data_IF_980044219407
#
_entry.id   IF_980044219407
#
_cell.length_a   1.000
_cell.length_b   1.000
_cell.length_c   1.000
_cell.angle_alpha   90.00
_cell.angle_beta   90.00
_cell.angle_gamma   90.00
#
_symmetry.space_group_name_H-M   'P 1'
#
loop_
_entity.id
_entity.type
_entity.pdbx_description
1 polymer ?
#
# COMPACT_ATOMS: atom_id res chain seq x y z
N UNK A 1 -17.92 18.69 -6.76
CA UNK A 1 -19.01 17.26 -6.67
C UNK A 1 -18.25 16.66 -8.10
N UNK A 2 -17.97 15.40 -7.22
CA UNK A 2 -17.76 14.46 -8.72
C UNK A 2 -18.52 14.24 -9.69
N UNK A 3 -18.01 14.80 -10.81
CA UNK A 3 -19.37 13.83 -12.00
C UNK A 3 -19.64 12.37 -11.98
N UNK A 4 -20.47 12.14 -13.02
CA UNK A 4 -21.02 10.62 -13.10
C UNK A 4 -20.14 9.66 -13.88
N UNK A 5 -19.12 10.80 -14.62
CA UNK A 5 -17.58 10.74 -15.48
C UNK A 5 -17.17 10.06 -14.56
N UNK A 6 -16.49 10.96 -13.37
CA UNK A 6 -15.51 10.90 -12.01
C UNK A 6 -15.71 9.75 -11.60
N UNK A 7 -16.96 9.31 -11.10
CA UNK A 7 -17.63 7.93 -10.02
C UNK A 7 -17.20 6.71 -11.13
N UNK A 8 -17.83 6.86 -12.59
CA UNK A 8 -17.19 5.42 -13.22
C UNK A 8 -15.99 5.15 -13.67
N UNK A 9 -14.96 5.92 -13.40
CA UNK A 9 -13.85 6.69 -13.99
C UNK A 9 -12.89 5.43 -12.76
N UNK A 10 -13.12 5.71 -11.13
CA UNK A 10 -13.08 5.66 -10.21
C UNK A 10 -12.83 3.87 -9.54
N UNK A 11 -14.62 3.64 -10.23
CA UNK A 11 -14.89 2.39 -10.15
C UNK A 11 -14.00 1.32 -11.00
N UNK A 12 -13.80 2.06 -12.47
CA UNK A 12 -12.52 1.35 -13.51
C UNK A 12 -11.36 1.08 -12.46
N UNK A 13 -11.41 1.98 -12.03
CA UNK A 13 -9.60 1.94 -11.26
C UNK A 13 -9.34 0.95 -10.40
N UNK A 14 -10.69 1.18 -9.52
CA UNK A 14 -10.71 -0.07 -8.52
C UNK A 14 -10.93 -1.51 -8.99
N UNK A 15 -11.76 -1.61 -10.30
CA UNK A 15 -11.63 -3.12 -10.94
C UNK A 15 -10.19 -3.31 -11.32
N UNK A 16 -9.69 -2.37 -11.88
CA UNK A 16 -8.28 -3.09 -12.25
C UNK A 16 -7.27 -2.97 -11.24
N UNK A 17 -7.12 -2.17 -10.42
CA UNK A 17 -6.15 -2.69 -9.17
C UNK A 17 -6.83 -3.75 -8.25
N UNK A 18 -8.09 -4.39 -8.49
CA UNK A 18 -8.32 -5.89 -7.49
C UNK A 18 -8.12 -7.14 -8.90
N UNK A 19 -8.04 -7.00 -9.64
CA UNK A 19 -7.76 -7.46 -10.99
C UNK A 19 -6.01 -8.05 -11.07
N UNK A 20 -5.44 -6.74 -10.47
CA UNK A 20 -4.07 -6.58 -10.63
C UNK A 20 -3.88 -7.51 -9.64
N UNK A 21 -4.14 -7.20 -7.99
CA UNK A 21 -3.71 -8.09 -7.14
C UNK A 21 -4.31 -9.48 -6.92
N UNK A 22 -5.14 -9.64 -8.16
CA UNK A 22 -5.67 -11.25 -8.00
C UNK A 22 -4.84 -11.93 -9.06
N UNK A 23 -4.40 -11.30 -10.46
CA UNK A 23 -2.95 -12.22 -10.79
C UNK A 23 -1.72 -11.98 -10.34
N UNK A 24 -1.29 -10.72 -9.35
CA UNK A 24 0.00 -11.29 -8.87
C UNK A 24 -0.14 -11.98 -7.53
N UNK A 25 -0.87 -12.27 -7.04
CA UNK A 25 -1.49 -13.60 -6.01
C UNK A 25 -1.33 -14.80 -7.00
N UNK A 26 -1.87 -15.14 -8.10
CA UNK A 26 -1.80 -16.24 -8.94
C UNK A 26 -0.34 -16.77 -9.51
N UNK A 27 0.14 -15.53 -9.73
CA UNK A 27 1.51 -15.93 -9.91
C UNK A 27 2.94 -16.24 -8.97
N UNK A 28 2.84 -15.40 -7.86
CA UNK A 28 3.14 -15.21 -6.71
C UNK A 28 3.07 -17.03 -6.11
N UNK A 29 2.43 -17.38 -6.06
CA UNK A 29 2.62 -19.02 -5.62
C UNK A 29 3.39 -19.71 -6.27
N UNK A 30 3.71 -19.50 -7.51
CA UNK A 30 5.48 -20.19 -8.24
C UNK A 30 6.42 -19.32 -8.06
N UNK A 31 6.19 -18.14 -8.53
CA UNK A 31 7.07 -17.16 -9.09
C UNK A 31 6.79 -15.68 -8.33
N UNK A 32 7.06 -15.48 -7.34
CA UNK A 32 6.65 -13.88 -6.79
C UNK A 32 7.54 -12.81 -7.59
N UNK A 33 8.82 -13.27 -8.25
CA UNK A 33 9.43 -11.99 -8.76
C UNK A 33 8.41 -11.75 -10.24
N UNK A 34 7.86 -12.76 -10.70
CA UNK A 34 7.05 -12.57 -11.64
C UNK A 34 5.80 -11.70 -11.57
N UNK A 35 5.06 -11.82 -10.22
CA UNK A 35 4.16 -11.36 -9.47
C UNK A 35 4.34 -9.85 -9.30
N UNK A 36 5.85 -9.60 -9.53
CA UNK A 36 6.29 -8.12 -8.75
C UNK A 36 6.63 -7.59 -10.35
N UNK A 37 7.11 -7.93 -11.37
CA UNK A 37 6.97 -7.44 -12.88
C UNK A 37 5.54 -7.10 -13.51
N UNK A 38 4.66 -8.05 -13.09
CA UNK A 38 3.36 -7.63 -13.52
C UNK A 38 2.98 -6.82 -12.89
N UNK A 39 3.10 -6.46 -11.50
CA UNK A 39 2.67 -5.37 -10.51
C UNK A 39 3.22 -4.08 -10.76
N UNK A 40 4.48 -4.46 -11.46
CA UNK A 40 4.91 -2.79 -11.73
C UNK A 40 4.56 -2.32 -12.79
N UNK A 41 4.74 -3.30 -13.71
CA UNK A 41 4.48 -2.82 -15.86
C UNK A 41 2.80 -2.30 -15.39
N UNK A 42 1.78 -3.05 -14.76
CA UNK A 42 0.61 -2.76 -14.73
C UNK A 42 0.27 -1.20 -14.16
N UNK A 43 0.79 -1.01 -12.95
CA UNK A 43 1.13 0.15 -12.29
C UNK A 43 1.46 1.40 -12.55
N UNK A 44 2.54 1.04 -13.44
CA UNK A 44 3.13 2.16 -14.29
C UNK A 44 1.85 2.19 -15.63
N UNK A 45 1.38 1.75 -16.44
CA UNK A 45 0.11 1.25 -17.37
C UNK A 45 -0.88 2.17 -16.52
N UNK A 46 -1.41 2.01 -15.73
CA UNK A 46 -2.44 2.79 -14.60
C UNK A 46 -2.33 4.41 -14.03
N UNK A 47 -0.67 4.45 -13.89
CA UNK A 47 -0.48 5.83 -13.77
C UNK A 47 -0.40 6.55 -14.78
N UNK A 48 0.46 6.14 -16.13
CA UNK A 48 0.55 7.03 -17.05
C UNK A 48 -0.66 7.13 -17.83
N UNK A 49 -1.79 6.33 -17.95
CA UNK A 49 -3.02 6.23 -18.95
C UNK A 49 -4.36 6.68 -18.38
N UNK A 50 -4.55 5.96 -16.87
CA UNK A 50 -5.31 6.17 -16.50
C UNK A 50 -6.20 7.92 -16.04
N UNK A 51 -7.39 8.42 -16.05
CA UNK A 51 -8.07 9.66 -16.12
C UNK A 51 -7.99 9.61 -14.20
N UNK A 52 -8.05 8.72 -13.54
CA UNK A 52 -7.97 8.86 -11.59
C UNK A 52 -6.73 8.16 -11.21
N UNK A 53 -5.58 8.31 -12.36
CA UNK A 53 -3.93 8.41 -11.92
C UNK A 53 -4.00 9.76 -11.40
N UNK A 54 -3.21 9.62 -9.88
CA UNK A 54 -2.78 10.65 -8.81
C UNK A 54 -1.57 11.56 -9.49
N UNK A 55 -1.16 11.36 -10.64
CA UNK A 55 -0.16 12.14 -11.40
C UNK A 55 -0.97 13.50 -11.69
N UNK A 56 0.19 14.69 -11.17
CA UNK A 56 -0.30 15.74 -11.74
C UNK A 56 -0.30 15.96 -13.42
N UNK A 57 -1.10 16.68 -13.61
CA UNK A 57 -0.99 16.86 -15.63
C UNK A 57 0.64 16.93 -15.71
N UNK A 58 1.01 17.96 -15.46
CA UNK A 58 2.17 18.42 -15.96
C UNK A 58 3.73 16.89 -15.78
N UNK A 59 3.06 15.86 -14.64
CA UNK A 59 4.08 14.98 -14.10
C UNK A 59 4.09 14.01 -15.33
N UNK A 60 2.75 14.21 -15.55
CA UNK A 60 1.92 12.52 -16.48
C UNK A 60 3.05 12.82 -17.86
N UNK A 61 3.18 14.56 -18.07
CA UNK A 61 4.03 14.32 -19.74
C UNK A 61 5.36 13.57 -19.49
N UNK A 62 6.10 13.85 -18.40
CA UNK A 62 6.94 13.44 -18.31
C UNK A 62 7.56 11.70 -17.55
N UNK A 63 6.41 11.65 -17.45
CA UNK A 63 6.23 10.10 -17.24
C UNK A 63 6.93 8.99 -17.67
N UNK A 64 7.74 8.26 -17.33
CA UNK A 64 8.42 7.13 -17.82
C UNK A 64 8.85 5.82 -16.89
N UNK A 65 7.45 5.87 -15.76
CA UNK A 65 7.64 5.06 -15.02
C UNK A 65 7.54 5.09 -13.19
N UNK A 66 7.12 4.49 -12.22
CA UNK A 66 7.29 4.45 -11.32
C UNK A 66 8.33 4.26 -10.53
N UNK A 67 9.34 4.58 -9.32
CA UNK A 67 10.31 4.24 -8.97
C UNK A 67 10.31 3.36 -8.34
N UNK A 68 10.27 1.85 -8.50
CA UNK A 68 10.24 0.72 -7.62
C UNK A 68 11.58 -0.02 -7.84
N UNK A 69 12.47 -0.31 -6.86
CA UNK A 69 13.67 -1.34 -6.62
C UNK A 69 13.25 -3.36 -7.71
N UNK A 70 14.16 -3.57 -7.88
CA UNK A 70 14.17 -5.23 -8.21
C UNK A 70 13.59 -5.98 -7.22
N UNK A 71 12.76 -7.02 -7.13
CA UNK A 71 12.13 -7.89 -6.33
C UNK A 71 13.47 -8.59 -5.57
N UNK A 72 13.91 -8.43 -4.51
CA UNK A 72 14.65 -9.34 -3.70
C UNK A 72 13.48 -10.38 -2.55
N UNK A 73 13.79 -11.49 -2.86
CA UNK A 73 13.00 -12.65 -2.12
C UNK A 73 13.20 -12.45 -0.54
N UNK A 74 14.29 -11.81 -0.04
CA UNK A 74 14.62 -11.64 1.71
C UNK A 74 13.63 -10.38 2.61
N UNK A 75 12.36 -10.08 1.24
CA UNK A 75 11.88 -9.14 2.25
C UNK A 75 10.46 -9.63 1.88
N UNK A 76 10.09 -10.75 1.76
CA UNK A 76 8.84 -11.74 1.46
C UNK A 76 8.48 -12.04 2.74
N UNK A 77 7.50 -12.23 3.64
CA UNK A 77 7.16 -12.91 4.39
C UNK A 77 5.64 -13.50 4.40
N UNK A 78 6.08 -14.28 5.34
CA UNK A 78 4.64 -15.07 5.88
C UNK A 78 4.42 -15.38 7.09
N UNK A 79 3.92 -14.63 7.76
CA UNK A 79 3.56 -13.83 9.51
C UNK A 79 2.35 -14.32 9.75
N UNK A 80 2.40 -14.55 10.73
CA UNK A 80 1.10 -14.91 11.79
C UNK A 80 0.41 -13.02 12.18
N UNK A 81 -0.86 -13.33 12.55
CA UNK A 81 -1.67 -11.58 13.19
C UNK A 81 -1.50 -12.22 14.40
N UNK A 82 -0.57 -11.74 15.55
CA UNK A 82 -1.29 -11.95 16.54
C UNK A 82 -2.08 -11.23 17.29
N UNK A 83 -3.20 -11.37 17.83
CA UNK A 83 -4.19 -10.38 18.62
C UNK A 83 -3.32 -9.47 19.27
N UNK A 84 -4.23 -8.13 19.53
CA UNK A 84 -3.45 -7.03 20.23
C UNK A 84 -4.65 -7.52 21.54
N UNK A 85 -3.47 -7.32 22.95
CA UNK A 85 -3.94 -7.88 24.14
C UNK A 85 -5.28 -6.81 24.68
N UNK A 86 -5.74 -5.46 23.77
CA UNK A 86 -6.77 -4.41 24.16
C UNK A 86 -6.72 -4.37 22.89
N UNK A 87 -8.07 -3.92 22.95
CA UNK A 87 -8.65 -3.07 21.83
C UNK A 87 -8.25 -1.62 21.41
N UNK A 88 -7.67 -1.08 20.65
CA UNK A 88 -7.39 0.24 20.24
C UNK A 88 -7.82 0.67 18.95
N UNK A 89 -8.46 1.92 19.17
CA UNK A 89 -9.38 2.52 18.25
C UNK A 89 -8.70 3.74 17.64
N UNK A 90 -8.38 3.86 16.76
CA UNK A 90 -8.04 5.52 16.40
C UNK A 90 -8.97 6.58 15.07
N UNK A 91 -9.02 7.45 15.52
CA UNK A 91 -9.51 7.98 13.97
C UNK A 91 -8.13 8.80 13.31
N UNK A 92 -8.33 8.84 11.70
CA UNK A 92 -7.25 9.66 11.39
C UNK A 92 -7.98 10.27 10.50
N UNK A 93 -8.01 11.58 10.73
CA UNK A 93 -8.10 12.68 9.60
C UNK A 93 -7.74 12.17 8.51
N UNK A 94 -8.94 12.73 7.14
CA UNK A 94 -8.85 12.75 5.57
C UNK A 94 -9.54 14.11 5.62
N UNK A 95 -8.99 14.97 5.19
CA UNK A 95 -9.50 16.27 4.26
C UNK A 95 -10.40 15.84 3.08
N UNK A 96 -10.59 14.44 2.53
CA UNK A 96 -11.30 14.38 1.31
C UNK A 96 -12.44 13.57 1.96
N UNK A 97 -11.87 12.44 2.33
CA UNK A 97 -12.89 11.58 3.24
C UNK A 97 -13.71 11.69 4.34
N UNK A 98 -13.30 12.97 5.11
CA UNK A 98 -14.02 12.95 6.82
C UNK A 98 -12.83 11.99 7.08
N UNK A 99 -13.30 12.04 8.72
CA UNK A 99 -12.56 11.12 9.67
C UNK A 99 -12.59 9.64 9.16
N UNK A 100 -11.30 8.79 9.22
CA UNK A 100 -11.41 7.54 9.02
C UNK A 100 -11.49 7.16 10.31
N UNK A 101 -12.21 5.99 11.12
CA UNK A 101 -12.08 5.40 11.84
C UNK A 101 -11.35 3.61 11.64
N UNK A 102 -10.36 3.38 12.49
CA UNK A 102 -9.50 2.35 12.68
C UNK A 102 -9.79 1.16 14.07
N UNK A 103 -10.08 0.16 14.01
CA UNK A 103 -9.12 -0.31 15.00
C UNK A 103 -8.14 -1.18 14.76
N UNK A 104 -7.45 -1.77 16.09
CA UNK A 104 -6.58 -2.72 16.05
C UNK A 104 -6.98 -4.38 15.79
N UNK A 105 -6.43 -4.74 15.21
CA UNK A 105 -6.54 -6.46 14.88
C UNK A 105 -5.45 -7.08 15.29
N UNK A 106 -4.55 -6.68 15.56
CA UNK A 106 -3.38 -6.90 16.07
C UNK A 106 -2.54 -6.80 15.30
N UNK A 107 -1.08 -7.39 15.52
CA UNK A 107 0.86 -7.20 15.58
C UNK A 107 1.08 -8.09 14.61
N UNK A 108 1.49 -7.67 13.56
CA UNK A 108 2.70 -8.50 13.39
C UNK A 108 4.58 -8.55 13.31
N UNK A 109 5.18 -9.39 13.76
CA UNK A 109 6.53 -9.44 13.88
C UNK A 109 7.74 -9.94 12.68
N UNK A 110 8.08 -9.00 12.82
CA UNK A 110 8.88 -9.38 11.36
C UNK A 110 10.47 -9.51 11.31
N UNK A 111 10.71 -10.78 10.60
CA UNK A 111 12.12 -10.74 10.99
C UNK A 111 12.76 -9.15 10.51
N UNK A 112 14.09 -8.58 11.09
CA UNK A 112 14.92 -7.67 10.88
C UNK A 112 14.00 -6.11 10.63
N UNK A 113 13.18 -6.36 10.58
CA UNK A 113 12.36 -5.16 10.75
C UNK A 113 11.74 -4.45 11.94
N UNK A 114 10.85 -5.38 12.61
CA UNK A 114 10.26 -5.21 14.52
C UNK A 114 8.61 -5.88 14.04
N UNK A 115 8.20 -4.89 14.78
CA UNK A 115 6.66 -4.89 14.81
C UNK A 115 5.71 -4.17 14.08
N UNK A 116 4.51 -4.65 13.40
CA UNK A 116 4.19 -3.49 12.69
C UNK A 116 2.19 -3.79 13.05
N UNK A 117 1.72 -2.45 13.57
CA UNK A 117 0.65 -2.96 13.96
C UNK A 117 -0.75 -2.99 12.20
N UNK A 118 -1.43 -4.14 12.49
CA UNK A 118 -2.77 -4.75 11.70
C UNK A 118 -3.71 -3.94 11.91
N UNK A 119 -4.25 -2.66 11.37
CA UNK A 119 -5.83 -1.97 11.36
C UNK A 119 -6.41 -2.98 10.47
N UNK A 120 -7.48 -2.42 10.66
CA UNK A 120 -9.00 -2.72 10.40
C UNK A 120 -9.79 -1.87 10.05
N UNK A 121 -10.38 -0.63 8.99
CA UNK A 121 -11.60 0.21 9.18
C UNK A 121 -12.49 -0.39 9.31
N UNK A 122 -13.50 0.31 10.33
CA UNK A 122 -14.75 0.45 10.81
C UNK A 122 -15.89 0.70 10.20
N UNK A 123 -15.83 2.02 9.22
CA UNK A 123 -16.50 2.14 8.47
C UNK A 123 -17.14 0.86 6.87
N UNK A 124 -17.83 1.63 6.28
CA UNK A 124 -18.39 0.88 5.68
C UNK A 124 -17.95 0.13 4.31
N UNK A 125 -17.97 -0.96 4.42
CA UNK A 125 -16.78 -1.65 3.77
C UNK A 125 -15.83 -2.58 4.10
N UNK A 126 -15.68 -2.35 5.12
CA UNK A 126 -14.31 -2.45 6.60
C UNK A 126 -12.84 -2.83 5.51
N UNK A 127 -12.36 -3.79 5.76
CA UNK A 127 -11.08 -4.07 5.24
C UNK A 127 -9.36 -4.17 6.19
N UNK A 128 -8.53 -4.60 6.24
CA UNK A 128 -7.30 -4.60 6.35
C UNK A 128 -6.26 -3.51 5.82
N UNK A 129 -5.74 -2.63 6.77
CA UNK A 129 -5.03 -1.70 6.35
C UNK A 129 -3.23 -1.72 6.95
N UNK A 130 -2.45 -1.77 6.85
CA UNK A 130 -1.12 -2.20 6.69
C UNK A 130 -0.15 -1.08 6.20
N UNK A 131 -0.29 0.38 6.46
CA UNK A 131 1.37 0.76 6.51
C UNK A 131 2.53 0.79 7.43
N UNK A 132 3.69 1.25 6.80
CA UNK A 132 4.71 1.29 7.16
C UNK A 132 5.31 2.65 6.37
N UNK A 133 6.16 3.07 7.94
CA UNK A 133 7.46 4.03 7.62
C UNK A 133 8.60 3.98 8.45
N UNK A 134 9.66 3.92 7.11
CA UNK A 134 10.99 3.19 7.48
C UNK A 134 11.92 4.43 7.80
N UNK A 135 13.15 3.64 8.01
CA UNK A 135 14.53 4.76 8.22
C UNK A 135 14.66 5.36 6.55
N UNK A 136 14.36 5.21 5.84
CA UNK A 136 14.43 5.88 4.55
C UNK A 136 13.40 7.12 4.03
N UNK A 137 11.98 7.20 5.49
CA UNK A 137 11.59 8.22 4.96
C UNK A 137 11.74 9.56 5.02
N UNK A 138 11.64 10.30 3.91
CA UNK A 138 12.35 11.95 3.56
C UNK A 138 13.41 11.80 3.35
N UNK A 139 13.98 10.71 3.25
CA UNK A 139 16.08 11.08 2.80
C UNK A 139 15.93 10.91 0.95
N UNK A 140 16.62 12.20 0.50
CA UNK A 140 16.91 12.12 -0.57
C UNK A 140 17.32 10.42 -1.46
N UNK A 141 16.37 10.06 -2.00
CA UNK A 141 16.57 9.27 -2.73
C UNK A 141 16.13 7.68 -1.74
N UNK A 142 15.37 8.01 -0.82
CA UNK A 142 14.61 7.31 -0.07
C UNK A 142 13.36 7.04 -0.15
N UNK A 143 12.15 6.71 0.55
CA UNK A 143 10.94 6.86 0.43
C UNK A 143 10.37 7.77 0.72
N UNK A 144 8.77 7.32 0.67
CA UNK A 144 8.29 9.13 0.95
C UNK A 144 8.23 9.13 2.73
N UNK A 145 8.06 10.61 2.97
CA UNK A 145 8.02 10.64 4.07
C UNK A 145 6.90 10.78 5.34
N UNK A 146 5.73 10.76 4.13
CA UNK A 146 4.58 10.00 4.64
C UNK A 146 4.77 8.33 5.15
N UNK A 147 5.54 7.70 4.45
CA UNK A 147 4.99 6.23 4.68
C UNK A 147 4.53 5.50 2.84
N UNK A 148 4.73 4.33 3.39
CA UNK A 148 4.29 3.60 2.06
C UNK A 148 2.94 2.53 2.51
N UNK A 149 2.24 1.72 1.85
CA UNK A 149 1.33 1.00 1.98
C UNK A 149 1.52 -0.43 1.85
N UNK A 150 1.59 -1.57 2.49
CA UNK A 150 1.85 -2.92 2.44
C UNK A 150 0.17 -3.92 1.97
N UNK A 151 -0.86 -3.37 2.86
CA UNK A 151 -2.09 -3.80 2.72
C UNK A 151 -3.16 -2.36 2.52
N UNK A 152 -3.94 -2.07 1.69
CA UNK A 152 -5.38 -1.68 1.81
C UNK A 152 -6.25 -2.22 1.01
N UNK A 153 -6.93 -3.22 1.48
CA UNK A 153 -7.65 -4.40 0.83
C UNK A 153 -8.93 -3.81 0.63
N UNK A 154 -9.44 -2.72 0.92
CA UNK A 154 -10.57 -1.82 0.76
C UNK A 154 -10.37 -1.24 -0.69
N UNK A 155 -8.96 -0.98 -1.05
CA UNK A 155 -8.34 -0.25 -2.85
C UNK A 155 -7.79 -1.54 -3.51
N UNK A 156 -8.03 -2.58 -2.70
CA UNK A 156 -7.49 -4.06 -3.92
C UNK A 156 -6.25 -4.20 -3.46
N UNK A 157 -5.36 -3.36 -2.70
CA UNK A 157 -3.82 -3.79 -2.27
C UNK A 157 -4.03 -4.99 -1.70
N UNK A 158 -3.88 -6.30 -2.08
CA UNK A 158 -3.95 -7.54 -0.97
C UNK A 158 -3.17 -8.76 -1.52
N UNK A 159 -2.08 -9.00 -1.07
CA UNK A 159 -1.17 -10.38 -1.51
C UNK A 159 -1.86 -12.09 -0.82
N UNK A 160 -2.85 -11.49 -0.30
CA UNK A 160 -2.93 -12.96 0.65
C UNK A 160 -2.89 -13.40 1.96
N UNK A 161 -3.63 -14.42 1.93
CA UNK A 161 -3.14 -15.17 3.38
C UNK A 161 -2.02 -16.09 3.23
N UNK A 162 -0.88 -16.38 3.96
CA UNK A 162 -0.15 -17.36 3.99
C UNK A 162 -0.90 -18.52 4.20
N UNK A 163 0.17 -19.85 4.71
CA UNK A 163 -0.53 -21.27 4.63
C UNK A 163 -1.44 -21.65 5.81
N UNK A 164 -1.53 -20.69 6.77
CA UNK A 164 -2.62 -20.86 7.59
C UNK A 164 -3.87 -19.24 7.39
N UNK A 165 -4.99 -19.57 7.82
CA UNK A 165 -6.42 -18.43 7.93
C UNK A 165 -5.67 -17.29 8.62
N UNK A 166 -4.70 -17.52 9.83
CA UNK A 166 -4.60 -16.38 10.56
C UNK A 166 -2.61 -15.62 10.13
N UNK A 167 -2.75 -16.38 9.14
CA UNK A 167 -1.00 -15.82 8.13
C UNK A 167 -1.29 -14.89 7.72
N UNK A 168 -0.37 -13.65 7.41
CA UNK A 168 -0.60 -12.87 6.28
C UNK A 168 0.84 -12.86 5.45
N UNK A 169 0.52 -12.61 3.89
CA UNK A 169 1.54 -12.79 2.90
C UNK A 169 2.02 -10.88 3.09
N UNK A 170 3.17 -10.87 3.39
CA UNK A 170 3.81 -9.24 3.82
C UNK A 170 5.07 -9.38 3.07
N UNK A 171 4.85 -8.28 1.83
CA UNK A 171 5.98 -8.19 0.85
C UNK A 171 6.45 -7.06 0.76
N UNK A 172 7.75 -6.62 0.92
CA UNK A 172 8.06 -5.06 0.96
C UNK A 172 8.28 -4.54 -0.32
N UNK A 173 8.43 -5.58 -1.10
CA UNK A 173 8.85 -5.63 -2.51
C UNK A 173 7.42 -4.52 -3.15
N UNK A 174 6.27 -5.01 -2.94
CA UNK A 174 5.11 -4.26 -3.57
C UNK A 174 4.73 -3.22 -2.50
N UNK A 175 5.26 -2.50 -1.21
CA UNK A 175 5.34 -1.48 -0.40
C UNK A 175 5.07 -0.39 -1.68
N UNK A 176 4.09 0.58 -1.69
CA UNK A 176 3.68 1.48 -2.68
C UNK A 176 3.20 2.68 -2.04
N UNK A 177 3.38 4.27 -2.55
CA UNK A 177 3.29 5.15 -1.99
C UNK A 177 1.86 5.66 -2.06
N UNK A 178 0.67 6.12 -0.90
CA UNK A 178 -0.04 7.31 -1.20
C UNK A 178 -0.25 7.87 -2.51
N UNK A 179 -1.45 7.95 -2.73
CA UNK A 179 -1.80 9.49 -3.82
C UNK A 179 -1.36 10.39 -3.38
N UNK A 180 -1.20 10.89 -2.02
CA UNK A 180 -0.44 12.23 -1.50
C UNK A 180 0.92 11.98 -1.91
N UNK A 181 1.62 11.52 -2.26
CA UNK A 181 2.98 11.54 -2.42
C UNK A 181 3.28 11.81 -4.11
N UNK A 182 2.18 12.12 -4.51
CA UNK A 182 2.40 12.34 -6.45
C UNK A 182 1.35 14.13 -6.36
N UNK A 183 0.26 14.04 -5.44
CA UNK A 183 -0.43 15.34 -5.48
C UNK A 183 -1.20 15.49 -4.20
N UNK A 184 -0.78 16.42 -3.37
CA UNK A 184 -0.89 17.24 -2.28
C UNK A 184 -2.21 17.26 -2.34
N UNK A 185 -3.32 17.17 -2.83
CA UNK A 185 -4.13 17.68 -2.90
C UNK A 185 -5.23 15.98 -2.08
N UNK A 186 -4.47 15.27 -2.26
CA UNK A 186 -5.35 13.76 -1.94
C UNK A 186 -4.98 13.94 -0.28
N UNK A 187 -6.09 13.20 0.68
CA UNK A 187 -5.28 13.03 2.29
C UNK A 187 -5.64 12.41 2.40
N UNK A 188 -4.69 11.01 2.51
CA UNK A 188 -3.99 10.13 2.63
C UNK A 188 -4.00 9.59 4.13
N UNK A 189 -4.74 8.32 4.66
CA UNK A 189 -4.28 7.92 6.33
C UNK A 189 -2.54 7.12 5.95
N UNK A 190 -1.85 7.82 7.12
CA UNK A 190 -0.26 7.92 6.97
C UNK A 190 0.35 7.09 8.31
N UNK A 191 1.17 6.22 8.50
CA UNK A 191 1.78 5.25 8.73
C UNK A 191 1.57 5.88 10.32
N UNK A 192 1.33 5.67 11.55
CA UNK A 192 1.04 5.68 12.86
C UNK A 192 2.58 5.39 13.55
N UNK A 193 2.40 5.80 14.79
CA UNK A 193 3.50 5.45 15.83
C UNK A 193 3.87 3.78 15.73
N UNK A 194 2.68 3.32 16.07
CA UNK A 194 3.25 1.58 16.09
C UNK A 194 3.56 0.40 14.37
N UNK A 195 3.70 2.05 13.36
CA UNK A 195 3.91 1.26 11.95
C UNK A 195 4.94 2.11 11.13
N UNK A 196 5.47 2.83 12.11
CA UNK A 196 7.07 3.40 12.41
C UNK A 196 8.01 2.34 13.20
N UNK A 197 9.24 2.08 11.78
CA UNK A 197 10.16 1.15 12.29
C UNK A 197 11.73 1.81 12.01
N UNK A 198 12.80 1.55 12.57
CA UNK A 198 14.32 1.86 12.66
C UNK A 198 15.26 1.77 11.92
N UNK A 199 14.46 0.40 11.06
CA UNK A 199 14.83 -0.27 9.98
C UNK A 199 14.92 0.49 8.59
N UNK A 200 16.39 0.62 7.99
CA UNK A 200 15.54 0.61 6.20
C UNK A 200 15.14 -1.00 5.48
N UNK A 201 14.45 -0.17 4.72
CA UNK A 201 13.24 -0.90 4.20
C UNK A 201 14.04 -0.42 2.64
N UNK A 202 15.00 -0.63 1.94
CA UNK A 202 15.65 -0.92 0.85
C UNK A 202 14.75 -1.39 -0.56
N UNK A 203 13.73 -1.64 -0.67
CA UNK A 203 12.64 -2.47 -1.38
C UNK A 203 11.64 -1.54 -1.54
N UNK A 204 10.92 -2.16 -2.60
CA UNK A 204 9.68 -1.16 -2.89
C UNK A 204 9.38 0.21 -4.04
N UNK A 205 8.28 0.59 -3.65
CA UNK A 205 8.67 2.26 -4.33
C UNK A 205 9.05 3.06 -3.70
N UNK A 206 10.10 4.01 -4.40
CA UNK A 206 10.68 5.19 -3.98
C UNK A 206 10.12 6.31 -4.05
N UNK A 207 10.42 7.27 -3.47
CA UNK A 207 9.60 8.83 -3.36
C UNK A 207 9.55 9.03 -4.51
N UNK A 208 8.65 10.04 -5.38
CA UNK A 208 8.40 10.50 -6.40
C UNK A 208 9.90 11.58 -6.61
N UNK A 209 9.94 11.63 -7.52
CA UNK A 209 11.11 13.04 -8.41
C UNK A 209 10.08 14.41 -8.01
#
# INVERSE_FOLDING_TARGET
MSSSIGALQLADWRRRVFGLYAGVRQLSVHDPAAGHELWTSARDELFAGHPQSPLLPDDRADFTGLRVTRYDPDWRFEVEVRRADEPLRITVDSATDGPIPFSLVGVVRLPYVGTLDVWRLTGYGGGLFLPVKDALAGKPGGTYGGGRYLLDTVKGADLGTGADDDTLVIDFNFAYNPSCAYDPSWSCPLAQAGNTVREEIPVGERMPR
#
